data_IF_609009673905
#
_entry.id   IF_609009673905
#
_cell.length_a   1.000
_cell.length_b   1.000
_cell.length_c   1.000
_cell.angle_alpha   90.00
_cell.angle_beta   90.00
_cell.angle_gamma   90.00
#
_symmetry.space_group_name_H-M   'P 1'
#
loop_
_entity.id
_entity.type
_entity.pdbx_description
1 polymer ?
#
# COMPACT_ATOMS: atom_id res chain seq x y z
N UNK A 1 -7.69 49.55 -44.97
CA UNK A 1 -8.57 49.80 -46.11
C UNK A 1 -9.13 48.61 -47.10
N UNK A 2 -10.09 48.29 -47.03
CA UNK A 2 -11.81 48.76 -47.47
C UNK A 2 -12.53 47.49 -47.28
N UNK A 3 -13.17 47.13 -46.05
CA UNK A 3 -14.84 47.00 -45.80
C UNK A 3 -15.23 47.04 -47.01
N UNK A 4 -16.30 45.98 -47.85
CA UNK A 4 -17.47 46.19 -47.99
C UNK A 4 -18.89 45.18 -48.17
N UNK A 5 -19.52 44.84 -47.77
CA UNK A 5 -20.82 44.12 -47.83
C UNK A 5 -21.44 44.76 -49.07
N UNK A 6 -22.36 43.75 -49.48
CA UNK A 6 -23.64 43.76 -50.10
C UNK A 6 -24.46 42.08 -49.84
N UNK A 7 -25.65 41.96 -49.75
CA UNK A 7 -27.08 41.05 -49.79
C UNK A 7 -28.11 41.37 -51.17
N UNK A 8 -29.20 40.80 -51.75
CA UNK A 8 -29.86 40.31 -51.37
C UNK A 8 -30.27 38.94 -52.57
N UNK A 9 -31.06 37.93 -51.96
CA UNK A 9 -32.67 37.97 -52.48
C UNK A 9 -33.10 36.69 -52.62
N UNK A 10 -34.10 36.80 -51.92
CA UNK A 10 -35.52 35.68 -52.10
C UNK A 10 -36.32 36.02 -53.37
N UNK A 11 -37.29 34.72 -53.89
CA UNK A 11 -38.28 35.28 -53.46
C UNK A 11 -38.88 33.74 -53.37
N UNK A 12 -40.36 34.09 -52.76
CA UNK A 12 -41.61 33.28 -53.06
C UNK A 12 -42.62 33.49 -53.87
N UNK A 13 -42.76 32.14 -54.06
CA UNK A 13 -44.88 32.74 -53.61
C UNK A 13 -45.24 31.06 -53.25
N UNK A 14 -46.16 31.42 -52.26
CA UNK A 14 -47.72 31.63 -52.27
C UNK A 14 -48.73 30.96 -53.09
N UNK A 15 -49.40 29.87 -52.37
CA UNK A 15 -50.88 29.83 -52.03
C UNK A 15 -51.58 30.33 -51.11
N UNK A 16 -52.47 30.28 -50.63
CA UNK A 16 -53.80 30.04 -49.68
C UNK A 16 -54.84 30.75 -50.44
N UNK A 17 -56.21 30.10 -49.59
CA UNK A 17 -56.94 30.43 -48.57
C UNK A 17 -58.06 29.29 -48.57
N UNK A 18 -58.14 28.99 -47.24
CA UNK A 18 -59.55 30.07 -46.93
C UNK A 18 -60.22 28.95 -45.35
N UNK A 19 -60.61 29.92 -44.13
CA UNK A 19 -61.33 29.98 -43.48
C UNK A 19 -62.26 28.49 -42.68
N UNK A 20 -62.38 28.14 -41.39
CA UNK A 20 -62.35 29.49 -40.31
C UNK A 20 -62.86 28.86 -38.97
N UNK A 21 -62.68 29.96 -37.80
CA UNK A 21 -63.52 29.15 -36.68
C UNK A 21 -62.70 29.03 -35.11
N UNK A 22 -63.26 29.64 -34.42
CA UNK A 22 -63.05 29.69 -33.09
C UNK A 22 -61.68 30.20 -32.45
N UNK A 23 -61.93 30.82 -32.02
CA UNK A 23 -61.10 31.94 -30.45
C UNK A 23 -61.45 31.18 -29.38
N UNK A 24 -60.76 30.92 -28.17
CA UNK A 24 -60.99 30.86 -26.89
C UNK A 24 -59.80 29.66 -26.53
N UNK A 25 -58.47 29.78 -26.05
CA UNK A 25 -57.90 29.09 -25.23
C UNK A 25 -56.45 29.47 -24.89
N UNK A 26 -55.92 30.83 -24.80
CA UNK A 26 -55.22 31.53 -23.86
C UNK A 26 -55.20 30.92 -22.33
N UNK A 27 -54.24 30.71 -22.15
CA UNK A 27 -54.30 29.97 -20.89
C UNK A 27 -54.51 28.48 -20.09
N UNK A 28 -53.65 27.74 -20.07
CA UNK A 28 -53.92 26.40 -19.48
C UNK A 28 -52.44 25.69 -19.45
N UNK A 29 -51.25 26.34 -19.73
CA UNK A 29 -50.23 25.70 -20.23
C UNK A 29 -48.64 25.91 -18.66
N UNK A 30 -49.44 26.95 -17.80
CA UNK A 30 -48.00 27.40 -16.71
C UNK A 30 -48.75 27.18 -15.48
N UNK A 31 -49.29 25.29 -15.12
CA UNK A 31 -48.65 24.63 -13.97
C UNK A 31 -48.61 23.43 -13.61
N UNK A 32 -47.91 22.46 -14.24
CA UNK A 32 -47.01 21.77 -14.07
C UNK A 32 -45.59 21.52 -14.60
N UNK A 33 -44.49 22.30 -13.92
CA UNK A 33 -43.33 22.26 -13.64
C UNK A 33 -42.95 22.63 -12.40
N UNK A 34 -43.37 22.84 -11.23
CA UNK A 34 -42.94 23.43 -10.24
C UNK A 34 -43.30 22.64 -8.85
N UNK A 35 -43.14 20.73 -9.40
CA UNK A 35 -43.51 20.02 -8.24
C UNK A 35 -42.39 18.53 -8.03
N UNK A 36 -41.53 18.75 -9.20
CA UNK A 36 -40.04 17.44 -8.62
C UNK A 36 -39.05 18.33 -8.02
N UNK A 37 -38.87 18.08 -6.99
CA UNK A 37 -38.06 18.27 -6.24
C UNK A 37 -36.90 17.32 -6.51
N UNK A 38 -35.77 18.10 -7.11
CA UNK A 38 -34.76 17.90 -7.58
C UNK A 38 -33.91 18.02 -6.71
N UNK A 39 -34.12 16.80 -5.86
CA UNK A 39 -33.27 15.88 -4.65
C UNK A 39 -32.47 15.34 -5.31
N UNK A 40 -30.94 15.76 -5.67
CA UNK A 40 -29.98 15.17 -5.25
C UNK A 40 -29.62 13.94 -4.45
N UNK A 41 -30.33 12.92 -4.76
CA UNK A 41 -30.32 11.67 -4.04
C UNK A 41 -28.91 11.16 -3.85
N UNK A 42 -27.96 12.32 -2.37
CA UNK A 42 -27.08 11.63 -2.13
C UNK A 42 -27.49 10.56 -1.37
N UNK A 43 -26.93 9.13 -1.92
CA UNK A 43 -27.09 7.98 -1.42
C UNK A 43 -26.07 8.14 0.11
N UNK A 44 -26.98 8.06 1.16
CA UNK A 44 -26.56 8.44 2.80
C UNK A 44 -25.14 7.45 2.96
N UNK A 45 -24.34 8.97 3.21
CA UNK A 45 -23.19 8.21 4.03
C UNK A 45 -23.55 6.88 4.67
N UNK A 46 -22.87 6.15 4.35
CA UNK A 46 -22.32 5.13 5.36
C UNK A 46 -22.09 4.82 6.69
N UNK A 47 -22.87 4.65 7.78
CA UNK A 47 -22.05 5.04 8.98
C UNK A 47 -20.96 4.50 9.03
N UNK A 48 -20.12 4.73 10.11
CA UNK A 48 -18.76 3.92 10.10
C UNK A 48 -19.16 2.76 11.14
N UNK A 49 -20.75 2.43 11.81
CA UNK A 49 -21.04 1.61 12.23
C UNK A 49 -21.69 0.40 11.27
N UNK A 50 -21.83 1.01 10.23
CA UNK A 50 -22.32 -0.04 8.98
C UNK A 50 -21.38 -0.57 8.59
N UNK A 51 -20.25 0.15 8.29
CA UNK A 51 -18.85 -0.24 7.25
C UNK A 51 -18.05 -1.01 8.64
N UNK A 52 -17.65 -0.79 9.40
CA UNK A 52 -16.87 -1.40 10.62
C UNK A 52 -17.33 -2.20 11.13
N UNK A 53 -16.74 -3.32 11.78
CA UNK A 53 -17.13 -4.24 12.59
C UNK A 53 -17.08 -3.92 14.42
N UNK A 54 -17.95 -3.81 14.96
CA UNK A 54 -17.66 -3.39 16.38
C UNK A 54 -16.55 -4.88 17.07
N UNK A 55 -15.55 -3.66 18.18
CA UNK A 55 -14.91 -4.80 18.71
C UNK A 55 -15.50 -5.21 20.19
N UNK A 56 -16.55 -5.11 20.45
CA UNK A 56 -17.20 -5.57 22.10
C UNK A 56 -18.00 -6.91 21.48
N UNK A 57 -18.21 -6.84 20.02
CA UNK A 57 -18.39 -8.20 19.51
C UNK A 57 -17.68 -9.30 19.03
N UNK A 58 -16.43 -8.83 19.35
CA UNK A 58 -15.69 -9.62 18.54
C UNK A 58 -15.38 -10.75 19.78
N UNK A 59 -15.84 -12.57 19.20
CA UNK A 59 -15.83 -13.73 19.94
C UNK A 59 -15.71 -14.20 19.51
N UNK A 60 -14.74 -15.85 19.73
CA UNK A 60 -14.54 -16.99 19.38
C UNK A 60 -16.05 -17.79 18.48
N UNK A 61 -15.78 -18.19 17.64
CA UNK A 61 -16.64 -19.41 17.19
C UNK A 61 -16.90 -18.10 15.99
N UNK A 62 -17.22 -17.17 15.84
CA UNK A 62 -17.54 -15.81 14.59
C UNK A 62 -16.82 -16.29 13.40
N UNK A 63 -17.87 -16.54 12.31
CA UNK A 63 -17.23 -16.63 11.23
C UNK A 63 -16.67 -15.76 10.03
N UNK A 64 -16.60 -15.41 9.00
CA UNK A 64 -16.02 -14.28 8.45
C UNK A 64 -15.33 -14.71 7.04
N UNK A 65 -15.12 -13.42 6.39
CA UNK A 65 -14.58 -13.72 4.47
C UNK A 65 -13.00 -13.02 4.89
N UNK A 66 -12.54 -13.37 4.28
CA UNK A 66 -10.94 -12.18 4.11
C UNK A 66 -10.70 -12.14 2.28
N UNK A 67 -10.04 -11.19 2.54
CA UNK A 67 -9.66 -10.93 0.64
C UNK A 67 -8.44 -10.88 0.25
N UNK A 68 -7.91 -11.46 -0.61
CA UNK A 68 -6.22 -11.61 -0.75
C UNK A 68 -6.41 -12.18 -2.17
N UNK A 69 -4.98 -11.50 -3.12
CA UNK A 69 -4.53 -12.07 -4.51
C UNK A 69 -3.57 -13.79 -4.55
N UNK A 70 -3.75 -14.30 -4.78
CA UNK A 70 -3.06 -15.92 -4.67
C UNK A 70 -2.32 -15.55 -6.48
N UNK A 71 -2.70 -15.09 -7.30
CA UNK A 71 -2.29 -15.13 -8.70
C UNK A 71 -3.08 -13.85 -9.51
N UNK A 72 -2.31 -13.56 -10.42
CA UNK A 72 -2.32 -12.02 -11.50
C UNK A 72 -3.00 -10.99 -10.71
N UNK A 73 -3.86 -10.67 -10.46
CA UNK A 73 -4.59 -9.43 -9.85
C UNK A 73 -6.28 -9.30 -9.16
N UNK A 74 -6.07 -10.49 -9.80
CA UNK A 74 -7.58 -10.98 -9.35
C UNK A 74 -7.82 -11.52 -7.56
N UNK A 75 -8.85 -10.73 -6.84
CA UNK A 75 -9.36 -10.84 -5.28
C UNK A 75 -9.87 -12.00 -5.26
N UNK A 76 -9.11 -13.03 -4.23
CA UNK A 76 -10.28 -14.39 -4.25
C UNK A 76 -10.59 -13.87 -2.60
N UNK A 77 -11.61 -14.37 -2.38
CA UNK A 77 -11.74 -14.82 -0.85
C UNK A 77 -11.88 -16.23 -0.27
N UNK A 78 -11.04 -16.05 1.08
CA UNK A 78 -10.87 -17.51 1.85
C UNK A 78 -12.28 -17.13 3.28
N UNK A 79 -12.26 -18.58 4.07
CA UNK A 79 -13.03 -18.36 5.31
C UNK A 79 -12.19 -17.90 6.47
N UNK A 80 -12.58 -17.26 7.41
CA UNK A 80 -12.31 -17.05 8.59
C UNK A 80 -13.00 -17.69 9.90
N UNK A 81 -12.65 -18.19 11.13
CA UNK A 81 -13.03 -18.20 11.88
C UNK A 81 -12.60 -17.62 13.46
N UNK A 82 -13.16 -16.54 13.96
CA UNK A 82 -12.42 -16.41 14.97
C UNK A 82 -11.96 -16.43 16.32
N UNK A 83 -10.69 -17.11 16.62
CA UNK A 83 -10.76 -17.97 17.65
C UNK A 83 -10.77 -17.03 19.15
N UNK A 84 -10.30 -15.75 19.16
CA UNK A 84 -10.15 -14.98 20.35
C UNK A 84 -9.23 -13.50 20.21
N UNK A 85 -9.00 -13.14 21.24
CA UNK A 85 -8.78 -11.09 21.38
C UNK A 85 -8.01 -11.29 22.38
N UNK A 86 -6.41 -11.01 21.41
CA UNK A 86 -5.19 -11.01 22.59
C UNK A 86 -5.63 -9.70 23.37
N UNK A 87 -5.62 -8.92 24.20
CA UNK A 87 -5.20 -7.32 24.42
C UNK A 87 -3.69 -7.58 24.53
N UNK A 88 -3.35 -6.05 24.38
CA UNK A 88 -1.93 -5.25 24.76
C UNK A 88 -1.07 -5.49 23.91
N UNK A 89 -1.25 -6.37 23.16
CA UNK A 89 -0.38 -6.25 21.37
C UNK A 89 -0.82 -5.63 20.46
N UNK A 90 -0.15 -5.16 19.48
CA UNK A 90 1.58 -5.52 19.91
C UNK A 90 2.46 -4.00 21.07
N UNK A 91 0.95 -3.57 21.49
CA UNK A 91 1.57 -2.33 22.91
C UNK A 91 -0.06 -2.31 23.05
N UNK A 92 0.30 -1.47 24.51
CA UNK A 92 -0.72 -0.69 25.56
C UNK A 92 -1.86 -0.23 24.39
N UNK A 93 -2.73 -0.63 25.02
CA UNK A 93 -4.12 -0.07 24.57
C UNK A 93 -4.81 -0.62 23.27
N UNK A 94 -3.49 -1.59 22.53
CA UNK A 94 -4.15 -2.53 21.00
C UNK A 94 -4.74 -3.68 21.47
N UNK A 95 -5.37 -4.35 20.18
CA UNK A 95 -5.41 -5.47 20.29
C UNK A 95 -5.37 -6.10 19.00
N UNK A 96 -4.66 -7.80 19.23
CA UNK A 96 -4.82 -8.74 18.35
C UNK A 96 -5.89 -9.68 18.59
N UNK A 97 -6.42 -9.33 17.26
CA UNK A 97 -7.49 -10.86 17.34
C UNK A 97 -7.18 -12.15 16.42
N UNK A 98 -7.39 -12.72 17.05
CA UNK A 98 -6.81 -14.34 16.50
C UNK A 98 -7.89 -14.74 15.50
N UNK A 99 -7.62 -15.59 14.66
CA UNK A 99 -8.15 -16.27 13.68
C UNK A 99 -7.86 -17.47 12.81
N UNK A 100 -8.75 -18.43 12.74
CA UNK A 100 -8.03 -19.58 11.58
C UNK A 100 -8.90 -19.21 10.71
N UNK A 101 -7.61 -19.13 9.75
CA UNK A 101 -8.09 -19.27 8.14
C UNK A 101 -8.11 -20.49 7.46
N UNK A 102 -9.60 -20.20 6.37
CA UNK A 102 -10.18 -21.71 5.91
C UNK A 102 -9.88 -21.65 4.41
N UNK A 103 -10.10 -22.69 3.68
CA UNK A 103 -10.18 -22.66 2.44
C UNK A 103 -8.84 -23.66 1.85
N UNK A 104 -9.23 -24.01 0.11
CA UNK A 104 -7.85 -25.15 -0.14
C UNK A 104 -6.61 -24.52 -0.34
N UNK A 105 -6.67 -23.33 -0.64
CA UNK A 105 -5.28 -22.38 -0.98
C UNK A 105 -5.10 -22.68 0.48
N UNK A 106 -5.60 -21.87 1.52
CA UNK A 106 -4.77 -22.47 3.21
C UNK A 106 -4.48 -23.00 3.77
N UNK A 107 -4.87 -24.51 3.35
CA UNK A 107 -4.74 -25.38 3.72
C UNK A 107 -2.72 -25.98 3.19
N UNK A 108 -2.88 -24.77 1.75
CA UNK A 108 -1.46 -25.82 1.34
C UNK A 108 -0.41 -24.49 1.06
N UNK A 109 -0.69 -23.65 1.11
CA UNK A 109 -0.18 -22.09 1.52
C UNK A 109 0.26 -21.77 3.32
N UNK A 110 -0.66 -21.82 3.59
CA UNK A 110 -1.15 -21.21 4.94
C UNK A 110 -0.71 -19.68 4.77
N UNK A 111 -0.71 -18.84 6.05
CA UNK A 111 -0.12 -17.64 5.84
C UNK A 111 1.32 -16.97 5.19
N UNK A 112 1.61 -16.69 4.66
CA UNK A 112 2.47 -16.20 3.92
C UNK A 112 2.92 -14.61 3.51
N UNK A 113 4.25 -14.90 3.56
CA UNK A 113 4.71 -12.95 3.25
C UNK A 113 4.12 -12.16 2.32
N UNK A 114 4.14 -11.34 1.93
CA UNK A 114 2.75 -10.44 1.43
C UNK A 114 1.34 -10.50 1.32
N UNK A 115 0.63 -11.74 2.31
CA UNK A 115 -0.16 -11.50 2.49
C UNK A 115 -1.07 -10.42 3.60
N UNK A 116 -0.06 -9.75 4.24
CA UNK A 116 -0.16 -8.70 5.29
C UNK A 116 -1.19 -7.41 4.58
N UNK A 117 -1.81 -7.20 5.33
CA UNK A 117 -2.82 -6.00 4.83
C UNK A 117 -4.34 -6.98 4.33
N UNK A 118 -4.46 -8.47 4.41
CA UNK A 118 -5.70 -8.60 3.59
C UNK A 118 -6.81 -8.31 4.71
N UNK A 119 -8.20 -7.95 3.73
CA UNK A 119 -8.83 -7.28 4.66
C UNK A 119 -9.79 -8.51 5.15
N UNK A 120 -10.35 -8.34 6.48
CA UNK A 120 -11.28 -9.78 7.33
C UNK A 120 -12.33 -9.09 7.33
N UNK A 121 -13.79 -9.55 7.19
CA UNK A 121 -15.14 -9.33 7.04
C UNK A 121 -16.05 -9.96 8.17
N UNK A 122 -16.47 -9.76 8.97
CA UNK A 122 -17.97 -10.25 9.01
C UNK A 122 -18.89 -9.60 9.14
N UNK A 123 -19.97 -10.30 8.65
CA UNK A 123 -21.44 -9.88 8.14
C UNK A 123 -20.92 -8.76 7.14
N UNK A 124 -20.53 -8.42 6.08
CA UNK A 124 -20.13 -7.63 5.33
C UNK A 124 -19.44 -6.30 5.72
N UNK A 125 -19.02 -6.62 7.51
CA UNK A 125 -18.20 -5.05 7.53
C UNK A 125 -17.30 -5.82 8.26
N UNK A 126 -16.20 -4.73 7.80
CA UNK A 126 -14.64 -5.05 7.86
C UNK A 126 -14.09 -4.87 9.50
N UNK A 127 -13.93 -6.30 9.81
CA UNK A 127 -12.89 -5.99 10.79
C UNK A 127 -11.85 -5.65 10.75
N UNK A 128 -10.63 -6.12 10.17
CA UNK A 128 -9.48 -5.54 10.43
C UNK A 128 -8.17 -6.15 9.26
N UNK A 129 -7.15 -5.82 9.18
CA UNK A 129 -6.44 -6.49 8.57
C UNK A 129 -5.25 -7.65 9.01
N UNK A 130 -5.05 -8.91 8.61
CA UNK A 130 -4.40 -10.15 8.38
C UNK A 130 -2.76 -9.24 8.58
N UNK A 131 -1.95 -9.18 10.34
CA UNK A 131 -1.23 -8.90 9.69
C UNK A 131 -0.10 -9.99 10.90
N UNK A 132 -0.48 -10.57 11.18
CA UNK A 132 0.37 -11.45 12.27
C UNK A 132 0.51 -12.76 11.76
N UNK A 133 1.52 -13.55 12.35
CA UNK A 133 1.37 -15.28 12.14
C UNK A 133 2.42 -15.95 13.33
N UNK A 134 2.42 -16.88 13.22
CA UNK A 134 3.35 -18.24 13.73
C UNK A 134 4.21 -18.75 13.78
N UNK A 135 5.24 -18.51 13.38
CA UNK A 135 6.92 -18.99 12.78
C UNK A 135 6.32 -20.70 13.01
N UNK A 136 6.67 -21.07 11.12
CA UNK A 136 6.83 -22.65 11.49
C UNK A 136 5.35 -23.52 12.00
N UNK A 137 4.08 -22.81 12.03
CA UNK A 137 2.83 -23.25 12.42
C UNK A 137 2.11 -24.05 11.09
N UNK A 138 1.69 -25.00 11.45
CA UNK A 138 1.19 -25.83 10.84
C UNK A 138 -0.18 -25.72 10.31
N UNK A 139 -1.07 -24.87 10.79
CA UNK A 139 -2.05 -24.43 10.80
C UNK A 139 -1.93 -23.17 10.55
N UNK A 140 -3.54 -22.01 9.38
CA UNK A 140 -3.28 -21.08 9.10
C UNK A 140 -3.58 -20.32 10.51
N UNK A 141 -3.00 -19.95 10.91
CA UNK A 141 -3.58 -18.89 12.28
C UNK A 141 -3.16 -17.85 12.18
N UNK A 142 -3.42 -16.74 12.43
CA UNK A 142 -3.51 -15.17 11.90
C UNK A 142 -3.81 -14.30 12.79
N UNK A 143 -2.68 -13.79 13.26
CA UNK A 143 -3.20 -12.22 13.99
C UNK A 143 -3.91 -11.31 13.17
N UNK A 144 -5.03 -10.47 13.36
CA UNK A 144 -5.59 -9.57 12.81
C UNK A 144 -5.67 -8.34 13.29
N UNK A 145 -4.85 -6.99 13.07
CA UNK A 145 -4.84 -5.92 13.37
C UNK A 145 -6.62 -5.44 13.14
N UNK A 146 -7.18 -4.89 14.31
CA UNK A 146 -8.24 -3.96 14.32
C UNK A 146 -8.73 -2.67 13.28
N UNK A 147 -9.33 -2.66 12.79
CA UNK A 147 -9.24 -1.59 11.62
C UNK A 147 -9.34 -0.11 12.74
N UNK A 148 -10.35 -0.51 13.57
CA UNK A 148 -10.35 0.86 14.92
C UNK A 148 -8.43 1.19 14.92
N UNK A 149 -7.44 0.21 15.20
CA UNK A 149 -6.28 0.85 15.60
C UNK A 149 -5.48 1.37 14.24
N UNK A 150 -5.63 0.62 12.82
CA UNK A 150 -5.38 1.15 11.78
C UNK A 150 -6.06 2.95 11.57
N UNK A 151 -7.60 3.31 12.19
CA UNK A 151 -7.82 4.32 11.88
C UNK A 151 -6.97 5.10 12.69
N UNK A 152 -6.79 4.84 14.05
CA UNK A 152 -6.36 5.99 14.94
C UNK A 152 -5.18 6.07 14.86
N UNK A 153 -4.49 4.95 14.23
CA UNK A 153 -2.84 5.40 14.13
C UNK A 153 -1.66 6.23 12.85
N UNK A 154 -3.26 5.90 11.57
CA UNK A 154 -2.70 5.98 10.76
C UNK A 154 -3.27 7.98 10.14
N UNK A 155 -4.54 8.37 10.56
CA UNK A 155 -5.10 9.61 10.40
C UNK A 155 -4.62 10.43 11.29
N UNK A 156 -3.41 10.49 11.95
CA UNK A 156 -2.74 11.31 12.89
C UNK A 156 -2.40 12.41 11.63
N UNK A 157 -2.11 13.65 12.14
CA UNK A 157 -2.10 14.98 11.05
C UNK A 157 -0.73 14.83 10.52
N UNK A 158 -0.98 15.05 9.14
CA UNK A 158 0.23 15.28 7.97
C UNK A 158 1.38 15.83 8.54
N UNK A 159 2.85 15.09 8.34
CA UNK A 159 3.40 15.88 8.57
C UNK A 159 4.20 16.74 8.37
N UNK A 160 4.16 17.90 9.35
CA UNK A 160 4.85 19.22 9.25
C UNK A 160 5.99 18.77 8.61
N UNK A 161 6.88 19.57 7.20
CA UNK A 161 7.90 19.01 6.98
C UNK A 161 9.18 18.84 7.54
N UNK A 162 9.96 18.25 7.57
CA UNK A 162 10.78 18.05 8.18
C UNK A 162 11.43 19.42 8.44
N UNK A 163 11.65 19.75 9.77
CA UNK A 163 12.66 20.59 10.24
C UNK A 163 13.57 20.62 9.84
N UNK A 164 14.52 21.35 9.56
CA UNK A 164 15.74 21.13 9.20
C UNK A 164 16.98 21.37 10.21
N UNK A 165 16.45 21.11 11.14
CA UNK A 165 16.91 20.66 12.62
C UNK A 165 17.14 19.19 13.01
N UNK A 166 16.73 18.12 12.47
CA UNK A 166 17.47 16.78 12.31
C UNK A 166 19.05 17.29 11.73
N UNK A 167 20.04 16.59 12.26
CA UNK A 167 21.32 17.48 12.01
C UNK A 167 22.12 16.11 11.56
N UNK A 168 21.14 15.28 10.17
CA UNK A 168 21.30 14.76 8.83
C UNK A 168 21.54 15.91 7.17
N UNK A 169 21.07 17.31 7.95
CA UNK A 169 20.76 18.08 6.81
C UNK A 169 22.68 18.58 6.67
N UNK A 170 22.89 18.97 7.82
CA UNK A 170 24.40 19.47 8.30
C UNK A 170 25.43 18.71 7.82
N UNK A 171 25.27 17.28 7.84
CA UNK A 171 26.04 16.05 7.48
C UNK A 171 26.09 16.13 6.06
N UNK A 172 25.04 16.36 5.29
CA UNK A 172 25.30 16.16 3.80
C UNK A 172 26.26 17.15 2.85
N UNK A 173 26.82 18.27 3.21
CA UNK A 173 27.66 18.97 2.23
C UNK A 173 29.08 18.94 2.81
N UNK A 174 29.22 17.98 3.84
CA UNK A 174 30.65 18.01 3.93
C UNK A 174 31.38 16.77 3.42
N UNK A 175 30.31 15.77 3.56
CA UNK A 175 30.72 14.56 2.80
C UNK A 175 31.19 14.16 1.37
N UNK A 176 30.21 14.86 0.38
CA UNK A 176 30.60 14.68 -0.88
C UNK A 176 31.38 15.10 -2.04
N UNK A 177 32.41 16.43 -0.79
CA UNK A 177 33.74 16.87 -1.74
C UNK A 177 35.22 15.75 -1.25
N UNK A 178 34.75 14.14 -0.80
CA UNK A 178 36.17 13.69 -1.25
C UNK A 178 35.37 12.06 -1.38
N UNK A 179 34.71 11.98 -2.27
CA UNK A 179 34.90 10.64 -2.81
C UNK A 179 35.09 9.63 -3.40
N UNK A 180 36.41 9.63 -2.92
CA UNK A 180 37.39 8.93 -3.30
C UNK A 180 37.95 7.50 -2.33
N UNK A 181 37.85 7.53 -1.41
CA UNK A 181 38.39 6.55 -0.67
C UNK A 181 37.24 5.48 0.07
N UNK A 182 37.78 4.00 -0.31
CA UNK A 182 36.53 3.04 0.42
C UNK A 182 36.39 2.97 1.90
N UNK A 183 36.71 3.82 2.40
CA UNK A 183 36.92 3.97 3.89
C UNK A 183 35.65 5.01 4.49
N UNK A 184 35.42 5.88 3.66
CA UNK A 184 34.12 6.47 3.88
C UNK A 184 32.88 6.47 4.32
N UNK A 185 32.83 4.98 3.71
CA UNK A 185 31.03 4.70 3.91
C UNK A 185 31.13 4.04 5.55
N UNK A 186 32.49 3.19 5.70
CA UNK A 186 32.75 2.72 6.80
C UNK A 186 33.06 3.72 8.16
N UNK A 187 33.12 4.63 8.22
CA UNK A 187 33.01 6.10 8.86
C UNK A 187 32.00 6.56 8.82
N UNK A 188 31.20 6.91 7.72
CA UNK A 188 29.77 7.77 7.17
C UNK A 188 28.74 6.37 8.10
N UNK A 189 29.18 5.23 7.95
CA UNK A 189 27.96 4.16 8.66
C UNK A 189 28.31 4.20 10.54
N UNK A 190 29.41 4.69 10.89
CA UNK A 190 29.95 4.55 12.07
C UNK A 190 29.39 6.00 12.91
N UNK A 191 29.45 7.08 11.93
CA UNK A 191 28.81 8.50 12.58
C UNK A 191 27.43 8.57 12.19
N UNK A 192 26.32 7.34 11.73
CA UNK A 192 25.15 7.95 12.19
C UNK A 192 24.85 7.10 13.29
N UNK A 193 24.64 7.80 14.04
CA UNK A 193 23.29 7.53 15.63
C UNK A 193 23.26 6.09 15.31
N UNK A 194 23.51 5.09 16.02
CA UNK A 194 22.27 4.14 16.05
C UNK A 194 20.96 4.22 15.37
N UNK A 195 20.17 3.87 14.12
CA UNK A 195 19.17 4.11 14.12
C UNK A 195 18.13 3.39 15.22
N UNK A 196 17.54 3.53 16.65
CA UNK A 196 16.95 2.96 17.35
C UNK A 196 16.37 1.83 16.96
N UNK A 197 16.71 0.54 17.26
CA UNK A 197 16.25 -0.10 16.37
C UNK A 197 14.97 -0.81 15.96
N UNK A 198 15.33 -0.82 14.52
CA UNK A 198 13.63 -1.07 13.75
C UNK A 198 13.61 -2.61 13.76
N UNK A 199 12.82 -3.01 14.45
CA UNK A 199 12.91 -4.90 14.77
C UNK A 199 11.92 -5.33 13.54
N UNK A 200 12.34 -5.71 12.39
CA UNK A 200 11.88 -6.23 11.55
C UNK A 200 12.03 -7.50 11.17
N UNK A 201 13.09 -8.14 12.34
CA UNK A 201 13.22 -9.58 12.67
C UNK A 201 12.68 -9.95 13.62
N UNK A 202 12.07 -11.45 14.11
CA UNK A 202 11.99 -12.56 15.19
C UNK A 202 13.14 -12.96 15.51
N UNK A 203 14.13 -13.08 14.91
CA UNK A 203 15.53 -14.57 15.41
C UNK A 203 16.34 -13.69 15.69
N UNK A 204 16.75 -12.78 15.21
CA UNK A 204 17.94 -11.80 15.49
C UNK A 204 18.60 -10.94 16.71
N UNK A 205 17.34 -10.83 17.55
CA UNK A 205 17.54 -10.62 19.43
C UNK A 205 16.78 -11.40 20.07
N UNK A 206 16.39 -12.65 20.27
CA UNK A 206 16.22 -13.56 20.84
C UNK A 206 17.34 -13.72 21.79
N UNK A 207 17.85 -12.99 23.11
CA UNK A 207 18.37 -14.28 23.78
C UNK A 207 18.86 -15.51 23.15
N UNK A 208 19.84 -16.21 23.80
CA UNK A 208 19.79 -17.51 23.26
C UNK A 208 18.84 -18.13 24.22
N UNK A 209 18.82 -17.89 25.50
CA UNK A 209 17.64 -18.31 26.19
C UNK A 209 16.48 -18.37 25.54
N UNK A 210 15.82 -17.56 24.58
CA UNK A 210 14.44 -17.67 24.34
C UNK A 210 14.09 -18.15 22.77
N UNK A 211 15.51 -18.46 22.08
CA UNK A 211 15.23 -19.13 20.73
C UNK A 211 14.15 -20.19 20.78
N UNK A 212 14.18 -21.34 22.10
CA UNK A 212 13.54 -22.40 22.58
C UNK A 212 12.04 -21.85 22.17
N UNK A 213 11.95 -20.88 22.02
CA UNK A 213 10.26 -20.46 21.70
C UNK A 213 9.96 -19.58 20.58
N UNK A 214 10.70 -19.41 19.53
CA UNK A 214 10.41 -18.80 18.14
C UNK A 214 9.45 -19.21 17.85
N UNK A 215 8.94 -20.55 17.42
CA UNK A 215 7.66 -21.04 17.33
C UNK A 215 6.24 -20.10 17.78
N UNK A 216 6.46 -19.79 19.06
CA UNK A 216 5.24 -19.92 19.97
C UNK A 216 4.69 -18.06 20.01
N UNK A 217 6.32 -17.40 19.45
CA UNK A 217 5.60 -16.41 19.42
C UNK A 217 4.95 -15.91 18.21
N UNK A 218 3.57 -14.54 18.29
CA UNK A 218 2.93 -13.76 17.27
C UNK A 218 4.14 -12.66 16.75
N UNK A 219 3.95 -12.75 15.41
CA UNK A 219 5.33 -12.05 14.93
C UNK A 219 4.95 -11.10 13.81
N UNK A 220 4.71 -10.18 13.45
CA UNK A 220 4.43 -9.42 11.96
C UNK A 220 4.64 -10.27 11.02
N UNK A 221 3.22 -10.66 10.09
CA UNK A 221 4.31 -11.33 8.91
C UNK A 221 5.52 -10.57 8.20
N UNK A 222 6.10 -11.33 7.84
CA UNK A 222 6.97 -10.54 6.92
C UNK A 222 6.99 -9.82 5.47
N UNK A 223 7.03 -8.81 5.84
CA UNK A 223 7.19 -8.14 4.71
C UNK A 223 8.86 -8.07 4.19
N UNK A 224 9.26 -8.91 3.58
CA UNK A 224 10.28 -8.83 3.16
C UNK A 224 10.27 -8.08 1.74
N UNK A 225 12.14 -7.64 2.17
CA UNK A 225 12.56 -6.65 0.78
C UNK A 225 12.84 -7.25 0.10
N UNK A 226 12.90 -7.44 -1.44
CA UNK A 226 12.39 -7.61 -2.56
C UNK A 226 13.86 -6.72 -3.09
N UNK A 227 14.94 -7.31 -3.13
CA UNK A 227 16.20 -6.72 -3.86
C UNK A 227 16.30 -7.30 -4.41
N UNK A 228 16.53 -6.48 -6.18
CA UNK A 228 17.05 -6.99 -7.61
C UNK A 228 17.69 -6.14 -8.08
N UNK A 229 18.70 -6.50 -9.14
CA UNK A 229 19.65 -5.75 -10.11
C UNK A 229 21.07 -5.62 -8.72
N UNK A 230 20.68 -6.03 -7.87
CA UNK A 230 22.44 -6.45 -7.08
C UNK A 230 23.02 -8.24 -7.20
N UNK A 231 23.73 -8.02 -7.08
CA UNK A 231 24.51 -9.54 -7.15
C UNK A 231 24.84 -10.01 -5.65
N UNK A 232 24.26 -11.15 -5.57
CA UNK A 232 24.31 -11.65 -4.43
C UNK A 232 25.48 -12.21 -3.48
N UNK A 233 26.68 -11.76 -4.10
CA UNK A 233 28.04 -11.45 -3.78
C UNK A 233 28.27 -10.68 -2.76
N UNK A 234 27.82 -9.40 -3.71
CA UNK A 234 27.61 -7.80 -3.34
C UNK A 234 26.65 -7.55 -2.34
N UNK A 235 25.58 -8.50 -1.65
CA UNK A 235 24.81 -8.45 -0.74
C UNK A 235 25.13 -9.26 0.43
N UNK A 236 25.62 -10.36 0.22
CA UNK A 236 26.53 -11.17 1.52
C UNK A 236 27.77 -10.25 1.97
N UNK A 237 28.47 -9.65 0.83
CA UNK A 237 29.67 -8.63 1.15
C UNK A 237 29.17 -7.32 2.27
N UNK A 238 27.92 -6.86 1.69
CA UNK A 238 27.51 -5.73 2.53
C UNK A 238 26.24 -6.29 3.38
N UNK A 239 26.04 -7.47 3.53
CA UNK A 239 24.81 -7.85 4.61
C UNK A 239 25.34 -7.89 6.27
N UNK A 240 26.62 -7.57 6.75
CA UNK A 240 27.03 -7.34 8.08
C UNK A 240 26.10 -5.58 8.18
N UNK A 241 26.60 -4.60 7.48
CA UNK A 241 26.63 -3.26 7.35
C UNK A 241 25.37 -3.29 7.50
N UNK A 242 24.45 -3.77 6.22
CA UNK A 242 23.38 -3.65 6.16
C UNK A 242 22.09 -4.35 7.47
N UNK A 243 22.93 -5.23 8.29
CA UNK A 243 21.88 -5.87 9.38
C UNK A 243 22.60 -4.71 10.47
N UNK A 244 23.38 -3.96 10.37
CA UNK A 244 23.75 -3.03 11.48
C UNK A 244 22.58 -1.85 11.27
N UNK A 245 22.39 -1.49 10.22
CA UNK A 245 21.74 -0.48 10.21
C UNK A 245 20.06 -1.14 10.23
N UNK A 246 20.00 -2.68 10.66
CA UNK A 246 18.52 -3.16 11.20
C UNK A 246 17.86 -3.94 9.65
N UNK A 247 18.59 -3.55 8.29
CA UNK A 247 18.16 -4.33 7.20
C UNK A 247 18.74 -5.75 7.30
N UNK A 248 17.43 -6.66 6.67
CA UNK A 248 17.95 -7.94 6.56
C UNK A 248 17.77 -8.32 4.79
N UNK A 249 18.64 -8.35 4.33
CA UNK A 249 18.51 -8.21 2.46
C UNK A 249 17.80 -9.95 2.11
N UNK A 250 16.94 -10.27 1.74
CA UNK A 250 16.35 -10.56 0.75
C UNK A 250 16.05 -10.73 -0.49
N UNK A 251 17.04 -11.36 -1.09
CA UNK A 251 17.26 -11.38 -3.28
C UNK A 251 16.49 -12.32 -3.95
N UNK A 252 15.63 -11.78 -4.66
CA UNK A 252 14.70 -12.76 -5.87
C UNK A 252 13.56 -13.33 -5.75
N UNK A 253 12.92 -12.47 -4.57
CA UNK A 253 11.45 -12.59 -4.48
C UNK A 253 10.57 -12.34 -5.14
N UNK A 254 10.82 -10.84 -5.49
CA UNK A 254 10.11 -10.15 -6.88
C UNK A 254 10.70 -9.69 -8.11
N UNK A 255 9.39 -9.45 -9.06
CA UNK A 255 10.39 -8.53 -10.14
C UNK A 255 10.48 -7.24 -10.02
N UNK A 256 11.77 -6.92 -10.54
CA UNK A 256 12.42 -5.27 -10.12
C UNK A 256 11.05 -4.53 -10.72
N UNK A 257 11.31 -3.48 -10.07
CA UNK A 257 10.47 -2.25 -9.94
C UNK A 257 10.99 -1.50 -11.48
N UNK A 258 10.71 -1.29 -12.14
CA UNK A 258 10.69 -0.24 -13.32
C UNK A 258 10.08 1.24 -12.79
N UNK A 259 11.10 2.04 -13.05
CA UNK A 259 10.71 3.50 -13.12
C UNK A 259 9.59 3.61 -13.78
N UNK A 260 8.16 4.57 -13.68
CA UNK A 260 7.22 4.43 -14.19
C UNK A 260 6.58 5.94 -13.76
N UNK A 261 5.91 6.30 -14.49
CA UNK A 261 5.01 8.09 -14.63
C UNK A 261 3.84 7.92 -13.84
N UNK A 262 3.30 8.41 -13.10
CA UNK A 262 2.12 8.25 -12.53
C UNK A 262 1.09 8.46 -13.10
N UNK A 263 0.59 7.16 -13.24
CA UNK A 263 -0.66 6.55 -13.18
C UNK A 263 -1.89 6.84 -12.94
N UNK A 264 -2.97 7.30 -14.12
CA UNK A 264 -4.22 7.68 -13.71
C UNK A 264 -5.45 6.80 -12.62
N UNK A 265 -5.38 7.66 -11.71
CA UNK A 265 -6.54 6.71 -10.67
C UNK A 265 -7.80 6.42 -11.09
N UNK A 266 -8.17 4.83 -10.76
CA UNK A 266 -9.77 4.75 -11.25
C UNK A 266 -10.57 4.28 -10.03
N UNK A 267 -11.52 3.57 -10.19
CA UNK A 267 -12.09 2.45 -9.11
C UNK A 267 -11.74 1.42 -8.59
N UNK A 268 -11.13 0.90 -9.61
CA UNK A 268 -10.16 -0.75 -9.45
C UNK A 268 -9.08 -0.31 -8.78
N UNK A 269 -8.42 1.14 -9.29
CA UNK A 269 -7.36 1.50 -8.77
C UNK A 269 -7.06 0.86 -7.02
N UNK A 270 -6.20 0.01 -6.42
CA UNK A 270 -6.29 -0.39 -5.33
C UNK A 270 -7.20 -0.77 -4.21
N UNK A 271 -8.06 -1.17 -4.59
CA UNK A 271 -9.10 -1.98 -3.92
C UNK A 271 -9.00 -2.85 -2.56
N UNK A 272 -9.78 -3.07 -1.57
CA UNK A 272 -9.23 -4.25 -0.85
C UNK A 272 -9.34 -5.02 -1.46
N UNK A 273 -8.02 -6.35 -0.80
CA UNK A 273 -8.03 -7.16 -1.07
C UNK A 273 -6.56 -7.52 -2.39
N UNK A 274 -6.41 -6.17 -2.99
CA UNK A 274 -5.81 -5.81 -3.65
C UNK A 274 -4.56 -5.71 -4.01
N UNK A 275 -3.38 -6.41 -4.03
CA UNK A 275 -1.97 -6.41 -4.09
C UNK A 275 -1.29 -5.17 -4.30
N UNK A 276 -0.48 -5.04 -3.37
CA UNK A 276 0.51 -3.11 -3.45
C UNK A 276 1.83 -3.04 -3.41
N UNK A 277 2.34 -2.46 -3.57
CA UNK A 277 3.79 -2.25 -3.57
C UNK A 277 4.51 -0.59 -3.11
N UNK A 278 5.25 -1.16 -2.22
CA UNK A 278 5.91 0.27 -1.29
C UNK A 278 7.61 -0.06 -1.77
N UNK A 279 8.04 0.91 -2.84
CA UNK A 279 9.58 0.92 -2.69
C UNK A 279 10.04 1.47 -2.25
N UNK A 280 11.40 1.47 -1.85
CA UNK A 280 12.06 2.80 -1.37
C UNK A 280 13.41 2.54 -2.45
N UNK A 281 13.44 1.75 -3.69
CA UNK A 281 14.40 2.29 -4.66
C UNK A 281 13.61 1.68 -6.06
N UNK A 282 13.96 2.52 -6.90
CA UNK A 282 13.45 1.45 -8.20
C UNK A 282 14.07 2.35 -9.41
N UNK A 283 13.88 1.06 -10.71
CA UNK A 283 14.75 1.39 -11.87
C UNK A 283 15.77 0.33 -12.05
N UNK A 284 17.09 0.22 -12.67
CA UNK A 284 17.91 -0.82 -13.01
C UNK A 284 18.21 -1.75 -11.59
N UNK A 285 18.28 -1.08 -10.64
CA UNK A 285 18.10 -1.73 -9.13
C UNK A 285 16.58 -1.25 -8.60
N UNK A 286 16.36 -2.17 -7.81
CA UNK A 286 14.93 -2.03 -7.03
C UNK A 286 14.77 -2.96 -5.78
N UNK A 287 14.24 -1.75 -4.60
CA UNK A 287 14.47 -2.51 -3.28
C UNK A 287 13.11 -2.04 -2.58
N UNK A 288 11.82 -2.96 -2.76
CA UNK A 288 10.62 -3.39 -2.75
C UNK A 288 9.53 -4.31 -1.49
N UNK A 289 8.52 -3.38 -0.58
CA UNK A 289 8.10 -4.57 0.20
C UNK A 289 6.60 -4.71 -0.65
N UNK A 290 6.12 -5.66 -0.96
CA UNK A 290 4.57 -5.99 -1.34
C UNK A 290 3.84 -6.72 -0.48
N UNK A 291 2.84 -6.15 -0.14
CA UNK A 291 1.75 -6.23 0.68
C UNK A 291 0.42 -6.76 -0.15
N UNK A 292 -0.68 -6.21 0.93
CA UNK A 292 -2.05 -6.10 0.26
C UNK A 292 -3.25 -5.00 1.13
N UNK A 293 -3.71 -4.48 0.26
CA UNK A 293 -4.68 -3.35 0.79
C UNK A 293 -6.13 -3.72 1.76
N UNK A 294 -5.90 -2.98 2.70
CA UNK A 294 -7.19 -3.68 3.90
C UNK A 294 -8.20 -2.82 3.22
N UNK A 295 -8.34 -1.27 3.32
CA UNK A 295 -9.19 -0.19 2.77
C UNK A 295 -8.67 0.67 2.03
N UNK A 296 -10.31 0.91 1.29
CA UNK A 296 -9.53 2.37 0.36
C UNK A 296 -11.18 3.22 0.65
N UNK A 297 -10.58 4.31 1.12
CA UNK A 297 -11.34 5.88 1.03
C UNK A 297 -11.37 6.50 0.10
N UNK A 298 -11.74 6.72 -1.13
CA UNK A 298 -11.41 7.70 -1.99
C UNK A 298 -10.21 7.60 -2.85
N UNK A 299 -9.03 8.49 -2.09
CA UNK A 299 -8.00 8.99 -1.99
C UNK A 299 -6.84 7.82 -1.34
N UNK A 300 -7.62 7.59 -0.25
CA UNK A 300 -6.85 7.39 1.06
C UNK A 300 -6.88 5.43 1.03
N UNK A 301 -5.22 5.00 1.02
CA UNK A 301 -5.29 3.62 0.84
C UNK A 301 -4.67 3.32 2.47
N UNK A 302 -5.22 1.60 3.19
CA UNK A 302 -4.70 1.49 4.42
C UNK A 302 -4.12 0.25 3.93
N UNK A 303 -2.63 -0.19 4.52
CA UNK A 303 -2.11 -1.33 3.84
C UNK A 303 -1.56 -2.36 5.00
N UNK A 304 -1.06 -3.52 5.04
CA UNK A 304 -0.21 -4.15 5.58
C UNK A 304 -0.73 -4.50 6.86
N UNK A 305 -1.50 -3.72 7.63
CA UNK A 305 -1.47 -3.93 9.28
C UNK A 305 -0.72 -3.96 10.11
N UNK A 306 0.40 -3.64 9.99
CA UNK A 306 1.49 -3.62 10.93
C UNK A 306 2.77 -2.48 10.21
N UNK A 307 3.09 -2.10 10.80
CA UNK A 307 4.11 -1.06 10.83
C UNK A 307 5.35 -1.68 9.52
N UNK A 308 6.14 -1.29 8.76
CA UNK A 308 6.70 -1.70 7.72
C UNK A 308 7.97 -1.41 8.52
N UNK A 309 8.30 0.02 8.68
CA UNK A 309 9.70 0.05 8.97
C UNK A 309 9.22 1.26 10.57
N UNK A 310 8.38 1.67 10.73
CA UNK A 310 7.91 2.94 11.79
C UNK A 310 8.76 4.18 11.50
N UNK A 311 8.73 4.65 10.19
CA UNK A 311 9.06 6.02 10.07
C UNK A 311 8.69 7.22 10.50
N UNK A 312 7.10 6.91 10.40
CA UNK A 312 6.35 7.92 10.65
C UNK A 312 5.83 8.56 9.34
N UNK A 313 6.12 9.98 9.67
CA UNK A 313 5.37 10.65 8.24
C UNK A 313 6.42 10.26 7.12
N UNK A 314 6.22 9.56 6.23
CA UNK A 314 7.25 9.45 5.34
C UNK A 314 6.90 9.68 3.51
N UNK A 315 7.16 9.74 2.42
CA UNK A 315 6.93 9.94 0.99
C UNK A 315 8.01 8.81 0.39
N UNK A 316 7.28 7.02 0.31
CA UNK A 316 7.42 6.65 -0.87
C UNK A 316 6.58 6.21 -1.35
N UNK A 317 7.44 5.69 -2.77
CA UNK A 317 6.27 5.14 -4.42
C UNK A 317 5.31 4.15 -3.81
N UNK A 318 4.11 4.23 -3.95
CA UNK A 318 3.13 3.03 -3.86
C UNK A 318 2.35 2.72 -5.45
N UNK A 319 2.55 1.97 -5.48
CA UNK A 319 2.20 1.10 -6.88
C UNK A 319 1.07 -0.10 -6.63
N UNK A 320 0.81 0.00 -7.41
CA UNK A 320 -0.21 -1.20 -7.84
C UNK A 320 0.84 -2.56 -8.20
N UNK A 321 0.58 -3.94 -7.89
CA UNK A 321 1.59 -5.16 -8.02
C UNK A 321 0.41 -6.34 -8.12
N UNK A 322 1.37 -6.95 -8.81
CA UNK A 322 0.60 -7.96 -9.77
C UNK A 322 1.39 -9.40 -9.12
N UNK A 323 0.63 -10.72 -8.77
CA UNK A 323 1.19 -12.06 -8.33
C UNK A 323 1.64 -12.84 -9.11
N UNK A 324 2.83 -13.50 -9.32
CA UNK A 324 2.74 -14.47 -10.32
C UNK A 324 2.56 -15.62 -9.38
N UNK A 325 2.89 -15.92 -8.34
CA UNK A 325 2.30 -16.74 -7.93
C UNK A 325 2.63 -17.26 -6.27
N UNK A 326 1.61 -17.56 -5.15
CA UNK A 326 2.32 -18.01 -3.70
C UNK A 326 3.26 -18.88 -3.90
N UNK A 327 4.33 -19.15 -3.31
CA UNK A 327 5.65 -20.08 -3.07
C UNK A 327 5.41 -20.97 -1.91
N UNK A 328 4.53 -22.13 -1.50
CA UNK A 328 4.87 -22.64 -0.23
C UNK A 328 5.67 -22.99 0.06
N UNK A 329 5.81 -22.92 1.29
CA UNK A 329 7.24 -23.17 2.25
C UNK A 329 7.11 -23.58 3.66
N UNK A 330 7.86 -24.57 4.52
CA UNK A 330 7.63 -24.97 5.44
C UNK A 330 8.22 -23.70 6.62
N UNK A 331 9.11 -22.90 6.22
CA UNK A 331 9.66 -21.92 7.23
C UNK A 331 9.10 -20.52 6.71
N UNK A 332 8.75 -20.08 5.79
CA UNK A 332 8.00 -19.18 5.48
C UNK A 332 7.43 -18.86 3.62
N UNK A 333 6.43 -19.37 3.56
CA UNK A 333 5.41 -19.30 2.56
C UNK A 333 4.95 -17.16 1.64
N UNK A 334 5.98 -17.26 0.60
CA UNK A 334 5.69 -15.82 0.12
C UNK A 334 5.01 -16.04 -1.46
N UNK A 335 4.76 -14.37 -1.50
CA UNK A 335 4.08 -13.95 -2.62
C UNK A 335 5.44 -13.71 -3.67
N UNK A 336 5.87 -14.16 -4.63
CA UNK A 336 6.35 -14.20 -5.81
C UNK A 336 5.66 -12.72 -6.57
N UNK A 337 5.95 -11.75 -6.85
CA UNK A 337 5.20 -10.46 -6.92
C UNK A 337 6.18 -9.62 -8.29
N UNK A 338 5.26 -9.10 -8.41
CA UNK A 338 5.87 -8.18 -10.05
C UNK A 338 4.95 -6.71 -9.26
N UNK A 339 6.34 -5.67 -9.31
CA UNK A 339 5.70 -3.79 -9.03
C UNK A 339 4.95 -3.66 -10.47
N UNK A 340 3.98 -2.52 -10.66
CA UNK A 340 3.17 -2.37 -11.75
C UNK A 340 3.58 -0.95 -12.05
N UNK A 341 2.51 0.21 -11.68
CA UNK A 341 2.46 1.18 -12.35
C UNK A 341 2.31 1.51 -11.14
N UNK A 342 2.85 2.97 -11.20
CA UNK A 342 3.16 3.92 -9.50
C UNK A 342 1.76 4.79 -10.04
N UNK A 343 1.12 4.99 -8.69
CA UNK A 343 -0.17 5.30 -8.37
C UNK A 343 -0.56 5.98 -7.14
N UNK A 344 0.66 6.68 -6.60
CA UNK A 344 0.21 7.17 -5.78
C UNK A 344 1.66 7.24 -4.73
N UNK A 345 1.76 8.35 -3.35
CA UNK A 345 2.72 8.03 -1.97
C UNK A 345 2.16 7.71 -1.05
N UNK A 346 2.53 6.80 -0.30
CA UNK A 346 2.91 6.44 0.95
C UNK A 346 3.18 7.57 1.96
N UNK A 347 2.32 7.85 2.83
CA UNK A 347 2.45 9.10 3.71
C UNK A 347 2.52 9.11 5.22
N UNK A 348 2.39 7.44 5.57
CA UNK A 348 2.27 7.27 7.27
C UNK A 348 3.00 6.06 7.08
N UNK A 349 3.62 5.65 7.66
CA UNK A 349 4.23 4.38 8.36
C UNK A 349 4.25 4.00 9.85
N UNK A 350 3.39 3.35 10.59
CA UNK A 350 2.99 3.65 11.93
C UNK A 350 3.15 2.31 12.45
N UNK A 351 2.51 1.88 13.86
CA UNK A 351 2.55 0.54 14.62
C UNK A 351 1.48 -0.43 13.93
N UNK A 352 0.37 0.13 13.25
CA UNK A 352 -0.94 -0.67 12.58
C UNK A 352 -0.80 -0.62 11.54
N UNK A 353 -0.11 -0.26 10.76
CA UNK A 353 -0.24 0.15 8.85
C UNK A 353 0.53 0.87 8.86
N UNK A 354 0.14 1.21 7.26
CA UNK A 354 0.88 2.47 6.04
C UNK A 354 -0.92 2.83 5.88
N UNK A 355 -0.41 4.31 5.65
CA UNK A 355 -1.57 4.86 4.44
C UNK A 355 -1.12 5.31 3.58
N UNK A 356 -1.27 5.27 2.50
CA UNK A 356 -1.46 6.18 1.31
C UNK A 356 -1.82 6.96 0.42
N UNK A 357 -1.68 7.75 -0.86
CA UNK A 357 -2.60 8.71 -0.89
C UNK A 357 -2.24 8.47 -2.41
N UNK A 358 -3.48 8.54 -2.98
CA UNK A 358 -3.37 8.02 -4.90
C UNK A 358 -3.36 9.31 -5.42
N UNK A 359 -3.06 9.23 -6.61
CA UNK A 359 -2.72 10.54 -7.37
C UNK A 359 -1.91 11.05 -7.48
N UNK A 360 -0.96 11.42 -5.75
CA UNK A 360 0.08 12.46 -5.78
C UNK A 360 1.38 11.68 -5.88
N UNK A 361 2.53 12.33 -6.70
CA UNK A 361 3.70 11.71 -6.82
C UNK A 361 4.51 11.68 -5.60
N UNK A 362 5.43 10.47 -5.36
CA UNK A 362 6.37 10.72 -4.42
C UNK A 362 7.54 11.62 -4.59
N UNK A 363 7.88 12.12 -3.83
CA UNK A 363 9.28 13.09 -4.30
C UNK A 363 10.60 12.14 -3.83
N UNK A 364 11.47 11.85 -4.92
CA UNK A 364 12.43 10.95 -5.50
C UNK A 364 13.42 11.91 -5.45
N UNK A 365 14.79 11.01 -5.32
CA UNK A 365 16.24 11.72 -5.64
C UNK A 365 16.55 11.01 -7.21
N UNK A 366 16.73 11.02 -8.59
CA UNK A 366 16.91 10.62 -9.37
C UNK A 366 18.67 10.36 -8.86
N UNK A 367 19.35 9.34 -9.17
CA UNK A 367 20.92 8.55 -9.24
C UNK A 367 21.09 8.18 -10.99
N UNK A 368 22.17 8.47 -11.40
CA UNK A 368 22.43 7.77 -12.35
C UNK A 368 24.06 7.07 -11.93
N UNK A 369 24.09 6.03 -11.90
CA UNK A 369 25.57 4.86 -11.56
C UNK A 369 26.16 4.78 -12.76
N UNK A 370 27.34 5.48 -12.85
CA UNK A 370 28.27 4.64 -14.25
C UNK A 370 29.12 4.27 -13.53
N UNK A 371 29.25 2.62 -14.58
CA UNK A 371 30.12 1.74 -14.08
C UNK A 371 31.17 1.21 -15.15
N UNK A 372 32.52 2.06 -15.39
CA UNK A 372 33.24 1.83 -16.32
C UNK A 372 33.86 0.79 -15.68
N UNK A 373 34.12 -0.49 -17.19
CA UNK A 373 34.33 -1.89 -17.08
C UNK A 373 36.18 -1.75 -17.45
N UNK A 374 36.91 -2.81 -16.53
CA UNK A 374 37.84 -2.66 -16.89
C UNK A 374 38.36 -2.98 -17.89
N UNK A 375 37.57 -3.72 -18.86
CA UNK A 375 37.82 -3.97 -20.38
C UNK A 375 37.49 -3.09 -21.11
N UNK A 376 37.00 -1.54 -21.02
CA UNK A 376 36.32 -0.75 -21.89
C UNK A 376 35.11 -1.09 -21.78
N UNK A 377 34.28 0.16 -22.15
CA UNK A 377 33.01 0.28 -22.40
C UNK A 377 32.23 0.94 -20.71
N UNK A 378 31.33 1.33 -20.55
CA UNK A 378 30.39 2.00 -19.55
C UNK A 378 28.85 1.03 -19.74
N UNK A 379 28.68 0.93 -18.17
CA UNK A 379 27.06 0.66 -17.76
C UNK A 379 27.00 1.43 -17.16
N UNK A 380 25.56 1.92 -17.53
CA UNK A 380 24.81 3.13 -17.13
C UNK A 380 23.46 2.55 -16.11
N UNK A 381 23.61 2.40 -15.40
CA UNK A 381 22.58 2.53 -14.58
C UNK A 381 21.60 3.82 -13.88
N UNK A 382 20.04 3.56 -13.76
CA UNK A 382 19.10 4.29 -12.94
C UNK A 382 18.41 4.34 -12.31
N UNK A 383 18.37 4.55 -11.23
CA UNK A 383 17.63 4.70 -10.02
C UNK A 383 16.93 5.62 -9.40
N UNK A 384 15.95 5.68 -8.67
CA UNK A 384 15.33 6.80 -7.82
C UNK A 384 14.52 6.23 -6.74
#
# INVERSE_FOLDING_TARGET
MKALIIRPSCPLPRFLPQYGCMRQAASFVLTLILGIPWGLAGTPAQSASERFFPMDQVRPGLHGIGKTVFEGDKVEEFGVEILGVLPGRPGPKQSVIIARLMGPRMERTRIFAGMSGSPVYIDGRLLGAIAYAFPFATEPIAGITPIWDMLESLQGNAPSPPSPSSGMARMNAALFENAGDGGLWSRLLRSLPSFEEIPIEPDTRMPASLRPFFGQQLVPIATPLSIVGISPEAIERFSPELQKLGFFPVVGISAGAAITPLAPVTAETLTPGKSVSVQLMRGDLSIEAIGTVTLREDKKVYAFGHRLFNLGGVEMPLSEASTIAIVPSVMNSFKLGVTEKLVGTLRQDRSAGVLGVLGEPPRMIPLTIQQKKSRGGTNTYRVE
#
